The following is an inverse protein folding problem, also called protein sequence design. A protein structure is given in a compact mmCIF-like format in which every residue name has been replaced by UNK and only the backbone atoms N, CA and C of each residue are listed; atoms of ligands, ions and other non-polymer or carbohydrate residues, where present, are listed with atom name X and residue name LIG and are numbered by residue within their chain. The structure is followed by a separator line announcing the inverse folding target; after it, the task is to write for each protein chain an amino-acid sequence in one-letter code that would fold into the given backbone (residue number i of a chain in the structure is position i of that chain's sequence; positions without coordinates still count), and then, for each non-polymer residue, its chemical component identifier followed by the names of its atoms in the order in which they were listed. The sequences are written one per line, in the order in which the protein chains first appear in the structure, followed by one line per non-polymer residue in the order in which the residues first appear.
data_IF_322532788449
#
_entry.id   IF_322532788449
#
_cell.length_a   1.000
_cell.length_b   1.000
_cell.length_c   1.000
_cell.angle_alpha   90.00
_cell.angle_beta   90.00
_cell.angle_gamma   90.00
#
_symmetry.space_group_name_H-M   'P 1'
#
loop_
_entity.id
_entity.type
_entity.pdbx_description
1 polymer ?
#
# COMPACT_ATOMS: atom_id res chain seq x y z
N UNK A 1 -8.19 17.88 -24.96
CA UNK A 1 -7.24 16.86 -23.93
C UNK A 1 -6.27 17.72 -23.79
N UNK A 2 -6.14 17.60 -22.54
CA UNK A 2 -4.71 17.86 -22.22
C UNK A 2 -2.76 17.65 -23.28
N UNK A 3 -2.73 18.46 -23.50
CA UNK A 3 -1.41 18.13 -24.42
C UNK A 3 -0.11 18.60 -23.76
N UNK A 4 1.28 17.76 -24.50
CA UNK A 4 2.26 18.31 -24.47
C UNK A 4 2.92 20.07 -24.33
N UNK A 5 3.34 20.41 -23.06
CA UNK A 5 3.94 21.84 -23.17
C UNK A 5 2.21 22.65 -22.78
N UNK A 6 1.40 22.50 -22.69
CA UNK A 6 0.28 22.48 -22.09
C UNK A 6 0.63 23.52 -20.95
N UNK A 7 0.40 24.87 -20.33
CA UNK A 7 0.48 25.18 -19.23
C UNK A 7 -0.77 25.20 -18.54
N UNK A 8 -0.79 25.11 -17.31
CA UNK A 8 -1.92 25.47 -15.86
C UNK A 8 -1.78 26.23 -14.89
N UNK A 9 -1.96 27.42 -14.40
CA UNK A 9 -1.32 27.99 -13.24
C UNK A 9 -2.43 27.32 -11.74
N UNK A 10 -1.95 26.87 -10.71
CA UNK A 10 -2.43 26.20 -9.61
C UNK A 10 -2.92 27.71 -8.87
N UNK A 11 -3.39 27.27 -7.91
CA UNK A 11 -3.67 28.39 -6.53
C UNK A 11 -2.91 28.57 -5.83
N UNK A 12 -1.67 28.33 -5.68
CA UNK A 12 -0.77 29.38 -5.46
C UNK A 12 -0.39 30.12 -6.81
N UNK A 13 -0.92 30.40 -7.55
CA UNK A 13 -0.15 31.34 -8.76
C UNK A 13 1.31 30.62 -9.33
N UNK A 14 1.56 29.61 -9.50
CA UNK A 14 2.48 28.77 -9.89
C UNK A 14 2.23 28.33 -11.36
N UNK A 15 2.81 28.50 -12.46
CA UNK A 15 2.56 28.48 -13.69
C UNK A 15 3.12 26.58 -13.51
N UNK A 16 2.92 25.73 -14.23
CA UNK A 16 2.96 24.26 -14.63
C UNK A 16 2.91 23.83 -16.34
N UNK A 17 4.00 23.59 -16.26
CA UNK A 17 3.96 23.09 -17.61
C UNK A 17 4.22 21.52 -17.70
N UNK A 18 3.51 20.83 -18.76
CA UNK A 18 2.74 19.50 -18.78
C UNK A 18 3.79 19.11 -19.98
N UNK A 19 4.74 18.11 -19.16
CA UNK A 19 5.75 17.14 -20.24
C UNK A 19 5.13 16.34 -20.45
N UNK A 20 5.02 15.27 -20.13
CA UNK A 20 4.56 13.54 -20.52
C UNK A 20 3.45 13.38 -19.67
N UNK A 21 2.02 12.23 -20.26
CA UNK A 21 1.48 11.34 -19.34
C UNK A 21 2.20 10.48 -18.67
N UNK A 22 2.21 10.21 -17.50
CA UNK A 22 1.97 8.95 -16.91
C UNK A 22 1.54 7.75 -16.64
N UNK A 23 1.68 6.91 -16.47
CA UNK A 23 1.24 5.91 -16.85
C UNK A 23 1.02 4.69 -17.68
N UNK A 24 0.66 3.58 -17.59
CA UNK A 24 0.87 2.00 -18.80
C UNK A 24 -0.19 2.14 -19.06
N UNK A 25 -1.31 2.28 -18.65
CA UNK A 25 -2.61 2.12 -19.34
C UNK A 25 -3.10 3.68 -20.06
N UNK A 26 -4.11 3.51 -21.07
CA UNK A 26 -5.10 4.49 -21.64
C UNK A 26 -5.53 5.39 -20.31
N UNK A 27 -6.13 4.88 -19.61
CA UNK A 27 -7.14 4.87 -18.58
C UNK A 27 -6.07 6.13 -17.55
N UNK A 28 -4.76 5.94 -17.21
CA UNK A 28 -4.15 6.32 -16.04
C UNK A 28 -3.39 7.28 -16.96
N UNK A 29 -2.89 7.13 -18.00
CA UNK A 29 -2.32 8.45 -19.24
C UNK A 29 -2.92 9.55 -19.38
N UNK A 30 -3.88 9.44 -19.08
CA UNK A 30 -5.02 11.11 -18.70
C UNK A 30 -5.09 11.75 -17.47
N UNK A 31 -5.27 11.08 -16.72
CA UNK A 31 -5.44 11.95 -15.69
C UNK A 31 -4.02 12.20 -14.51
N UNK A 32 -2.75 11.20 -14.83
CA UNK A 32 -1.66 11.57 -14.33
C UNK A 32 -0.55 11.98 -15.27
N UNK A 33 0.18 13.11 -15.15
CA UNK A 33 1.24 13.94 -15.71
C UNK A 33 2.46 14.58 -14.96
N UNK A 34 3.82 14.38 -15.69
CA UNK A 34 4.85 14.70 -15.20
C UNK A 34 4.80 16.36 -15.26
N UNK A 35 5.01 17.04 -14.93
CA UNK A 35 5.08 18.35 -14.67
C UNK A 35 5.67 19.09 -14.00
N UNK A 36 6.19 20.50 -15.03
CA UNK A 36 7.45 21.37 -14.36
C UNK A 36 6.72 22.54 -13.47
N UNK A 37 7.28 23.14 -12.82
CA UNK A 37 6.99 24.90 -12.74
C UNK A 37 8.08 25.81 -13.14
N UNK A 38 6.97 26.61 -14.42
CA UNK A 38 8.00 27.76 -14.70
C UNK A 38 8.97 28.05 -14.20
N UNK A 39 10.32 29.13 -14.45
CA UNK A 39 10.99 30.06 -14.00
C UNK A 39 11.55 29.12 -12.67
N UNK A 40 11.60 27.63 -12.46
CA UNK A 40 12.27 26.99 -12.02
C UNK A 40 12.78 25.56 -12.45
N UNK A 41 13.92 25.63 -12.79
CA UNK A 41 15.19 24.89 -13.87
C UNK A 41 14.46 23.56 -12.93
N UNK A 42 14.67 22.24 -13.68
CA UNK A 42 14.45 20.42 -12.91
C UNK A 42 13.77 20.39 -11.78
N UNK A 43 12.54 21.26 -11.51
CA UNK A 43 11.77 21.00 -10.08
C UNK A 43 10.24 20.28 -10.89
N UNK A 44 10.71 19.06 -11.01
CA UNK A 44 9.48 18.24 -11.14
C UNK A 44 8.28 18.05 -10.08
N UNK A 45 7.27 17.40 -10.81
CA UNK A 45 5.99 17.24 -9.81
C UNK A 45 5.09 16.42 -10.74
N UNK A 46 3.54 15.76 -9.63
CA UNK A 46 3.16 14.94 -10.56
C UNK A 46 2.00 15.91 -10.56
N UNK A 47 1.40 15.96 -11.79
CA UNK A 47 -0.22 16.31 -11.49
C UNK A 47 -1.11 15.03 -11.45
N UNK A 48 -1.70 15.04 -10.80
CA UNK A 48 -2.66 13.86 -10.37
C UNK A 48 -4.34 14.45 -10.74
N UNK A 49 -5.29 14.28 -11.83
CA UNK A 49 -6.36 14.56 -12.05
C UNK A 49 -8.17 13.61 -11.88
N UNK A 50 -9.27 13.70 -11.83
CA UNK A 50 -10.25 12.48 -11.51
C UNK A 50 -9.80 11.63 -13.05
N UNK A 51 -10.13 10.55 -12.20
CA UNK A 51 -10.33 9.26 -13.07
C UNK A 51 -11.31 9.11 -14.35
N UNK A 52 -11.10 8.81 -15.04
CA UNK A 52 -12.32 8.80 -16.40
C UNK A 52 -13.62 8.24 -16.03
N UNK A 53 -13.79 7.41 -14.97
CA UNK A 53 -14.80 6.70 -14.39
C UNK A 53 -15.07 7.67 -13.32
N UNK A 54 -14.64 8.76 -13.01
CA UNK A 54 -15.32 9.58 -11.64
C UNK A 54 -16.35 10.56 -12.46
N UNK A 55 -17.37 10.61 -11.67
CA UNK A 55 -18.56 11.25 -12.60
C UNK A 55 -18.57 13.28 -12.54
N UNK A 56 -18.52 13.49 -13.71
CA UNK A 56 -17.77 14.94 -13.86
C UNK A 56 -19.24 15.39 -13.47
N UNK A 57 -20.17 15.00 -13.66
CA UNK A 57 -21.40 15.86 -13.27
C UNK A 57 -22.14 15.36 -12.01
N UNK A 58 -21.29 14.94 -11.06
CA UNK A 58 -21.62 15.06 -9.92
C UNK A 58 -19.94 16.35 -8.98
N UNK A 59 -19.38 16.33 -10.19
CA UNK A 59 -18.18 17.29 -9.78
C UNK A 59 -16.61 16.30 -9.03
N UNK A 60 -16.96 15.23 -9.86
CA UNK A 60 -15.91 14.16 -9.46
C UNK A 60 -15.71 13.90 -7.87
N UNK A 61 -16.31 13.13 -7.60
CA UNK A 61 -17.10 12.68 -5.81
C UNK A 61 -15.60 12.18 -5.47
N UNK A 62 -15.57 11.06 -6.16
CA UNK A 62 -13.83 10.40 -5.86
C UNK A 62 -12.51 11.06 -5.87
N UNK A 63 -12.44 12.02 -6.61
CA UNK A 63 -11.21 13.45 -6.43
C UNK A 63 -11.38 13.98 -5.15
N UNK A 64 -12.66 14.64 -5.38
CA UNK A 64 -12.99 15.52 -4.18
C UNK A 64 -12.71 14.47 -3.07
N UNK A 65 -13.02 13.68 -2.75
CA UNK A 65 -12.98 12.63 -1.36
C UNK A 65 -11.03 12.53 -1.09
N UNK A 66 -10.35 11.64 -2.41
CA UNK A 66 -9.31 12.12 -2.61
C UNK A 66 -8.01 13.61 -2.23
N UNK A 67 -8.84 14.63 -2.61
CA UNK A 67 -8.48 15.78 -2.62
C UNK A 67 -8.23 16.28 -0.91
N UNK A 68 -9.63 15.58 -0.14
CA UNK A 68 -10.15 15.98 1.23
C UNK A 68 -8.78 15.52 1.60
N UNK A 69 -8.63 14.18 1.62
CA UNK A 69 -8.00 13.59 2.37
C UNK A 69 -6.77 14.18 2.53
N UNK A 70 -6.33 14.13 1.05
CA UNK A 70 -4.46 14.99 0.85
C UNK A 70 -4.26 16.17 1.84
N UNK A 71 -5.53 17.29 1.51
CA UNK A 71 -5.25 18.24 2.66
C UNK A 71 -5.13 17.69 4.08
N UNK A 72 -5.90 16.76 4.27
CA UNK A 72 -5.78 16.45 5.73
C UNK A 72 -4.50 15.95 6.07
N UNK A 73 -3.87 15.00 5.47
CA UNK A 73 -3.05 15.02 6.27
C UNK A 73 -1.35 15.55 5.18
N UNK A 74 -1.79 17.07 4.97
CA UNK A 74 -0.59 17.62 3.86
C UNK A 74 0.37 18.11 4.80
N UNK A 75 0.10 18.29 6.18
CA UNK A 75 0.96 18.60 7.39
C UNK A 75 2.32 17.34 7.66
N UNK A 76 1.92 16.01 7.58
CA UNK A 76 2.05 15.06 7.94
C UNK A 76 3.43 14.35 7.10
N UNK A 77 4.57 13.98 7.69
CA UNK A 77 5.78 14.08 6.88
C UNK A 77 5.62 12.36 6.20
N UNK A 78 5.18 11.63 6.80
CA UNK A 78 5.00 10.50 6.33
C UNK A 78 3.81 10.04 5.23
N UNK A 79 3.76 10.78 5.28
CA UNK A 79 2.01 11.61 4.01
C UNK A 79 2.87 12.11 2.76
N UNK A 80 2.27 11.72 1.47
CA UNK A 80 3.17 12.35 0.16
C UNK A 80 2.65 13.55 0.24
N UNK A 81 3.16 14.58 -0.01
CA UNK A 81 3.29 15.93 0.01
C UNK A 81 2.18 16.71 -1.51
N UNK A 82 1.09 17.24 -1.02
CA UNK A 82 0.16 17.98 -1.85
C UNK A 82 1.17 19.42 -1.55
N UNK A 83 1.27 19.79 -2.93
CA UNK A 83 2.69 21.18 -2.88
C UNK A 83 1.16 22.00 -3.37
N UNK A 84 0.35 21.58 -4.29
CA UNK A 84 -0.50 22.51 -4.84
C UNK A 84 -2.03 22.16 -5.64
N UNK A 85 -3.04 23.06 -5.98
CA UNK A 85 -3.73 22.47 -6.47
C UNK A 85 -4.48 23.13 -8.00
N UNK A 86 -4.02 23.08 -8.97
CA UNK A 86 -4.64 23.86 -10.03
C UNK A 86 -5.66 23.31 -10.34
N UNK A 87 -6.98 24.55 -10.20
CA UNK A 87 -8.20 24.44 -10.10
C UNK A 87 -8.62 24.02 -11.47
N UNK A 88 -10.27 23.78 -11.64
CA UNK A 88 -11.16 23.58 -12.87
C UNK A 88 -11.08 24.64 -13.56
N UNK A 89 -11.52 25.00 -14.49
CA UNK A 89 -11.75 25.80 -15.35
C UNK A 89 -13.32 25.04 -16.69
N UNK A 90 -13.65 26.12 -17.56
CA UNK A 90 -14.83 25.32 -18.29
C UNK A 90 -14.36 24.64 -19.12
N UNK A 91 -12.91 24.36 -19.19
CA UNK A 91 -12.90 23.64 -20.26
C UNK A 91 -11.47 22.34 -19.44
N UNK A 92 -11.31 22.85 -18.36
CA UNK A 92 -9.88 21.44 -17.84
C UNK A 92 -10.98 21.33 -16.36
N UNK A 93 -10.37 19.94 -15.76
CA UNK A 93 -10.42 19.26 -15.06
C UNK A 93 -9.72 19.98 -13.84
N UNK A 94 -10.16 19.43 -12.45
CA UNK A 94 -8.95 20.22 -11.59
C UNK A 94 -8.03 18.80 -11.46
N UNK A 95 -6.51 19.52 -10.81
CA UNK A 95 -5.17 18.76 -10.67
C UNK A 95 -4.76 19.30 -9.09
N UNK A 96 -4.44 17.97 -8.83
CA UNK A 96 -3.75 17.65 -7.49
C UNK A 96 -2.11 17.89 -7.54
N UNK A 97 -1.62 18.78 -7.49
CA UNK A 97 0.09 18.88 -7.77
C UNK A 97 0.87 18.20 -6.51
N UNK A 98 1.67 17.04 -6.64
CA UNK A 98 2.44 16.38 -5.80
C UNK A 98 3.57 16.37 -5.93
N UNK A 99 4.36 16.00 -4.99
CA UNK A 99 6.06 16.01 -4.96
C UNK A 99 6.12 14.11 -5.58
N UNK A 100 7.25 14.19 -6.56
CA UNK A 100 7.16 12.90 -7.20
C UNK A 100 8.10 12.07 -6.03
N UNK A 101 7.70 10.86 -6.44
CA UNK A 101 9.45 9.27 -5.85
C UNK A 101 10.24 9.80 -6.79
N UNK A 102 11.10 8.99 -5.99
CA UNK A 102 12.81 8.14 -7.46
C UNK A 102 11.68 7.42 -7.95
N UNK A 103 11.35 6.51 -6.95
CA UNK A 103 10.23 5.16 -7.30
C UNK A 103 9.58 4.89 -5.88
N UNK A 104 8.55 3.46 -6.08
CA UNK A 104 7.93 2.94 -5.31
C UNK A 104 8.64 1.55 -4.44
N UNK A 105 8.34 1.48 -4.07
CA UNK A 105 8.82 0.11 -2.82
C UNK A 105 8.79 -1.24 -3.84
N UNK A 106 7.84 -1.72 -4.50
CA UNK A 106 7.46 -2.24 -5.69
C UNK A 106 9.48 -2.34 -6.60
N UNK A 107 9.15 -1.01 -7.09
CA UNK A 107 10.11 -1.10 -8.20
C UNK A 107 11.65 -1.02 -7.26
N UNK A 108 11.82 -0.77 -6.36
CA UNK A 108 13.47 -0.87 -5.33
C UNK A 108 12.98 -2.41 -4.96
N UNK A 109 12.13 -3.10 -4.64
CA UNK A 109 12.10 -4.41 -4.17
C UNK A 109 12.66 -5.30 -5.59
N UNK A 110 12.12 -5.10 -6.50
CA UNK A 110 12.48 -5.42 -7.78
C UNK A 110 13.86 -5.35 -8.67
N UNK A 111 14.62 -4.41 -7.93
CA UNK A 111 15.70 -3.98 -8.78
C UNK A 111 17.31 -4.55 -7.86
N UNK A 112 16.51 -4.93 -6.65
CA UNK A 112 17.75 -5.94 -6.03
C UNK A 112 17.09 -6.36 -4.63
N UNK A 113 17.88 -7.52 -3.77
CA UNK A 113 17.05 -7.96 -2.39
C UNK A 113 17.93 -6.90 -1.59
N UNK A 114 17.32 -6.47 -0.70
CA UNK A 114 17.20 -5.54 0.52
C UNK A 114 18.00 -6.20 1.52
N UNK A 115 18.38 -5.56 2.60
CA UNK A 115 19.40 -5.59 3.82
C UNK A 115 18.33 -5.56 4.94
N UNK A 116 18.24 -6.78 5.55
CA UNK A 116 17.60 -6.62 7.22
C UNK A 116 17.22 -5.08 7.39
N UNK A 117 18.30 -4.18 7.48
CA UNK A 117 18.56 -3.03 8.16
C UNK A 117 17.52 -2.07 7.37
N UNK A 118 17.20 -2.24 5.97
CA UNK A 118 16.66 -1.36 5.11
C UNK A 118 15.23 -1.61 5.09
N UNK A 119 14.82 -3.14 5.14
CA UNK A 119 13.40 -3.98 5.20
C UNK A 119 12.78 -2.96 6.32
N UNK A 120 13.86 -3.67 7.83
CA UNK A 120 13.35 -2.77 8.82
C UNK A 120 12.91 -1.05 8.81
N UNK A 121 13.81 -0.75 8.17
CA UNK A 121 13.84 0.91 8.22
C UNK A 121 12.83 1.48 7.49
N UNK A 122 12.25 0.79 6.42
CA UNK A 122 11.13 1.07 5.30
C UNK A 122 10.30 0.58 6.02
N UNK A 123 9.93 -0.54 6.74
CA UNK A 123 8.31 -1.02 6.54
C UNK A 123 8.08 -0.29 8.14
N UNK A 124 9.13 0.16 9.07
CA UNK A 124 9.10 1.52 10.19
C UNK A 124 8.49 2.87 9.31
N UNK A 125 8.64 3.24 8.28
CA UNK A 125 8.53 4.19 7.94
C UNK A 125 7.19 4.21 7.35
N UNK A 126 6.68 3.13 6.75
CA UNK A 126 5.70 2.57 6.55
C UNK A 126 4.56 2.54 7.72
N UNK A 127 4.90 2.00 9.15
CA UNK A 127 4.36 2.31 9.68
C UNK A 127 3.27 3.23 10.97
N UNK A 128 4.67 4.39 10.49
CA UNK A 128 4.99 6.11 11.03
C UNK A 128 3.73 6.41 9.94
N UNK A 129 3.52 5.78 8.65
CA UNK A 129 2.29 6.68 7.85
C UNK A 129 0.91 6.29 8.11
N UNK A 130 1.32 5.09 8.55
CA UNK A 130 -0.39 3.87 8.82
C UNK A 130 -1.21 4.11 10.44
N UNK A 131 0.25 4.84 10.91
CA UNK A 131 -0.13 5.25 12.64
C UNK A 131 -0.52 6.95 12.34
N UNK A 132 0.20 7.60 11.50
CA UNK A 132 -0.61 9.07 11.28
C UNK A 132 -2.10 8.93 11.03
N UNK A 133 -2.62 7.92 10.12
CA UNK A 133 -3.81 7.75 9.64
C UNK A 133 -4.60 7.24 10.92
N UNK A 134 -4.09 6.33 11.16
CA UNK A 134 -5.03 5.57 12.56
C UNK A 134 -5.53 6.32 14.05
N UNK A 135 -4.81 7.27 14.14
CA UNK A 135 -4.82 8.55 15.31
C UNK A 135 -5.99 9.42 14.58
N UNK A 136 -6.27 9.52 13.67
CA UNK A 136 -7.66 10.03 13.10
C UNK A 136 -8.81 9.35 13.14
N UNK A 137 -8.48 8.01 13.52
CA UNK A 137 -9.89 6.72 13.52
C UNK A 137 -10.34 6.76 12.38
N UNK A 138 -9.29 6.64 11.08
CA UNK A 138 -9.43 6.54 9.57
C UNK A 138 -8.87 4.78 9.50
N UNK A 139 -9.01 4.56 8.44
CA UNK A 139 -8.19 3.29 7.85
C UNK A 139 -7.80 3.82 6.09
N UNK A 140 -6.60 3.33 6.22
CA UNK A 140 -6.02 3.71 4.78
C UNK A 140 -6.57 2.78 3.70
N UNK A 141 -6.92 1.21 3.69
CA UNK A 141 -7.64 0.39 3.04
C UNK A 141 -6.70 -0.16 1.62
N UNK A 142 -5.96 0.78 1.53
CA UNK A 142 -5.01 0.38 0.01
C UNK A 142 -3.70 0.34 0.36
N UNK A 143 -3.26 -0.47 1.04
CA UNK A 143 -1.99 -0.69 1.20
C UNK A 143 -1.16 -1.39 0.11
N UNK A 144 -0.04 -1.39 -0.38
CA UNK A 144 0.66 -1.78 -1.38
C UNK A 144 1.65 -1.37 -1.66
N UNK A 145 2.74 -1.60 -2.20
CA UNK A 145 4.10 -1.74 -2.40
C UNK A 145 3.77 -0.77 -3.44
N UNK A 146 3.31 -0.55 -4.57
CA UNK A 146 3.10 0.62 -5.41
C UNK A 146 2.64 2.02 -4.74
N UNK A 147 1.91 1.88 -3.43
CA UNK A 147 1.51 3.25 -2.83
C UNK A 147 2.22 3.73 -1.62
N UNK A 148 3.60 3.22 -1.67
CA UNK A 148 4.80 3.05 -0.61
C UNK A 148 5.67 4.18 -1.76
N UNK A 149 6.21 5.18 -1.67
CA UNK A 149 7.03 6.03 -2.13
C UNK A 149 8.41 6.13 -1.66
N UNK A 150 9.70 5.81 -2.07
CA UNK A 150 10.95 5.66 -1.87
C UNK A 150 11.91 6.98 -2.44
N UNK A 151 12.62 7.77 -1.83
CA UNK A 151 13.97 8.01 -2.26
C UNK A 151 14.82 7.91 -1.34
N UNK A 152 15.74 8.23 -1.91
CA UNK A 152 17.26 7.69 -1.34
C UNK A 152 17.82 6.47 -1.71
N UNK A 153 17.43 5.64 -1.87
CA UNK A 153 17.20 4.09 -2.19
C UNK A 153 18.07 3.66 -3.67
N UNK A 154 19.54 2.87 -3.17
CA UNK A 154 20.42 2.74 -4.21
C UNK A 154 20.25 1.56 -4.88
N UNK A 155 19.57 1.17 -6.44
CA UNK A 155 19.31 0.14 -6.79
C UNK A 155 20.88 -0.59 -7.00
N UNK A 156 21.59 -0.55 -6.75
CA UNK A 156 22.80 -1.12 -7.38
C UNK A 156 23.14 -1.69 -6.49
N UNK A 157 23.46 -1.19 -5.00
CA UNK A 157 24.25 -1.89 -3.43
C UNK A 157 23.47 -0.93 -2.55
N UNK A 158 23.87 -1.88 -1.24
CA UNK A 158 23.27 -1.93 -0.02
C UNK A 158 23.89 -0.33 0.08
N UNK A 159 22.37 0.39 0.92
CA UNK A 159 22.76 1.57 1.19
C UNK A 159 23.64 2.00 2.51
N UNK A 160 25.20 2.54 2.42
CA UNK A 160 25.56 2.95 2.72
C UNK A 160 24.76 3.56 4.27
N UNK A 161 24.10 4.51 4.42
CA UNK A 161 23.39 5.14 5.70
C UNK A 161 21.57 5.17 5.08
N UNK A 162 21.13 4.42 5.43
CA UNK A 162 19.84 3.86 5.69
C UNK A 162 19.17 5.10 6.35
N UNK A 163 19.41 5.61 6.71
CA UNK A 163 18.66 7.37 6.75
C UNK A 163 18.66 8.00 6.19
N UNK A 164 19.17 8.20 4.76
CA UNK A 164 19.50 8.67 3.66
C UNK A 164 17.90 7.98 2.64
N UNK A 165 17.49 7.12 3.14
CA UNK A 165 16.04 6.56 2.57
C UNK A 165 15.00 7.10 3.05
N UNK A 166 14.04 7.85 2.51
CA UNK A 166 13.01 8.53 2.72
C UNK A 166 11.39 7.45 2.34
N UNK A 167 10.77 7.49 3.23
CA UNK A 167 9.94 6.38 2.85
C UNK A 167 8.34 7.44 3.22
N UNK A 168 7.25 7.29 2.04
CA UNK A 168 6.03 8.15 2.27
C UNK A 168 4.71 6.89 2.07
N UNK A 169 3.90 7.03 2.46
CA UNK A 169 2.60 6.25 1.86
C UNK A 169 2.11 7.56 1.09
N UNK A 170 1.34 7.12 -0.08
CA UNK A 170 1.22 7.89 -1.50
C UNK A 170 -0.16 7.21 -1.39
N UNK A 171 -1.09 7.75 -2.30
CA UNK A 171 -2.80 7.53 -2.63
C UNK A 171 -3.64 7.50 -1.68
N UNK A 172 -4.21 9.06 -1.16
CA UNK A 172 -5.26 9.06 -0.11
C UNK A 172 -6.48 8.79 -0.05
N UNK A 173 -6.57 8.14 -2.09
CA UNK A 173 -7.99 8.30 -2.58
C UNK A 173 -8.85 7.21 -1.54
N UNK A 174 -8.51 5.90 -1.22
CA UNK A 174 -9.06 5.26 -0.29
C UNK A 174 -9.75 5.05 1.21
N UNK A 175 -8.78 6.71 1.47
CA UNK A 175 -8.96 6.44 3.21
C UNK A 175 -9.72 6.71 3.36
N UNK A 176 -10.55 5.81 4.35
CA UNK A 176 -11.92 5.88 4.98
C UNK A 176 -12.33 5.84 6.65
N UNK A 177 -13.44 5.80 7.22
CA UNK A 177 -13.69 5.23 8.36
C UNK A 177 -14.01 3.76 8.36
N UNK A 178 -13.38 3.20 9.15
CA UNK A 178 -14.10 1.80 9.69
C UNK A 178 -15.43 1.45 8.69
N UNK A 179 -15.50 -0.25 8.62
CA UNK A 179 -16.72 -0.30 7.56
C UNK A 179 -16.96 -1.91 7.70
N UNK A 180 -17.53 -2.09 5.93
CA UNK A 180 -18.16 -3.83 6.17
C UNK A 180 -17.95 -3.38 4.57
N UNK A 181 -17.18 -3.34 3.54
CA UNK A 181 -17.43 -3.20 2.02
C UNK A 181 -16.32 -3.70 1.55
N UNK A 182 -15.84 -4.26 0.35
CA UNK A 182 -14.72 -4.61 -0.46
C UNK A 182 -13.76 -3.48 -0.39
N UNK A 183 -12.24 -3.79 0.19
CA UNK A 183 -11.28 -2.82 -0.01
C UNK A 183 -9.89 -3.67 -0.28
N UNK A 184 -9.31 -3.15 -0.92
CA UNK A 184 -7.85 -3.48 -0.42
C UNK A 184 -7.52 -4.27 -1.63
N UNK A 185 -6.53 -3.98 -2.37
CA UNK A 185 -6.22 -4.97 -3.45
C UNK A 185 -6.00 -6.77 -3.08
N UNK A 186 -6.00 -7.33 -4.25
CA UNK A 186 -6.36 -8.34 -3.73
C UNK A 186 -5.32 -9.62 -3.06
N UNK A 187 -3.98 -9.26 -3.40
CA UNK A 187 -2.86 -10.18 -2.25
C UNK A 187 -2.63 -9.21 -1.57
N UNK A 188 -3.11 -8.32 -0.90
CA UNK A 188 -2.99 -7.67 0.64
C UNK A 188 -4.44 -6.92 1.63
N UNK A 189 -5.58 -8.22 0.88
CA UNK A 189 -6.86 -8.02 1.35
C UNK A 189 -6.63 -9.03 2.55
N UNK A 190 -6.80 -8.34 3.31
CA UNK A 190 -6.96 -9.32 5.02
C UNK A 190 -8.19 -10.44 4.66
N UNK A 191 -7.80 -11.50 5.97
CA UNK A 191 -9.38 -12.38 6.09
C UNK A 191 -11.18 -12.01 6.16
N UNK A 192 -11.10 -10.74 7.09
CA UNK A 192 -11.91 -10.01 7.55
C UNK A 192 -12.91 -9.34 6.56
N UNK A 193 -12.26 -9.08 5.55
CA UNK A 193 -12.56 -8.49 4.14
C UNK A 193 -12.87 -9.34 3.15
N UNK A 194 -12.20 -10.31 3.06
CA UNK A 194 -12.66 -11.39 1.98
C UNK A 194 -13.58 -12.27 2.47
N UNK A 195 -14.21 -12.02 3.57
CA UNK A 195 -15.30 -12.86 4.38
C UNK A 195 -16.56 -12.14 4.66
N UNK A 196 -16.07 -10.59 4.34
CA UNK A 196 -17.56 -9.69 4.21
C UNK A 196 -18.14 -9.41 5.84
N UNK A 197 -16.43 -9.76 6.50
CA UNK A 197 -16.70 -9.20 7.76
C UNK A 197 -16.32 -7.31 7.86
N UNK A 198 -16.82 -7.00 9.33
CA UNK A 198 -16.44 -5.36 9.53
C UNK A 198 -14.85 -5.01 9.62
N UNK A 199 -14.47 -4.53 9.23
CA UNK A 199 -12.75 -4.02 9.27
C UNK A 199 -12.40 -2.58 9.81
N UNK A 200 -11.69 -2.68 9.91
CA UNK A 200 -10.79 -1.29 10.76
C UNK A 200 -9.37 -1.25 10.52
N UNK A 201 -8.88 -0.08 11.60
CA UNK A 201 -7.21 0.38 11.20
C UNK A 201 -6.47 -1.53 11.00
N UNK A 202 -6.83 -2.63 12.22
CA UNK A 202 -5.63 -3.40 11.73
C UNK A 202 -6.14 -4.64 10.58
N UNK A 203 -7.00 -3.79 9.40
CA UNK A 203 -6.76 -4.46 8.33
C UNK A 203 -5.46 -3.77 7.65
N UNK A 204 -5.22 -2.87 7.51
CA UNK A 204 -3.43 -1.90 6.90
C UNK A 204 -2.58 -2.81 7.73
N UNK A 205 -2.59 -3.17 8.86
CA UNK A 205 -1.71 -3.73 9.61
C UNK A 205 -1.45 -5.54 8.79
N UNK A 206 -2.60 -6.36 8.95
CA UNK A 206 -2.24 -7.34 7.77
C UNK A 206 -1.75 -6.73 6.73
N UNK A 207 -2.14 -6.14 5.44
CA UNK A 207 -1.42 -5.52 4.78
C UNK A 207 -0.02 -5.07 4.64
N UNK A 208 0.59 -4.68 5.40
CA UNK A 208 1.63 -4.26 5.95
C UNK A 208 2.37 -5.43 6.37
N UNK A 209 1.93 -6.75 6.61
CA UNK A 209 2.41 -8.33 7.20
C UNK A 209 2.73 -8.99 5.98
N UNK A 210 2.14 -8.66 4.77
CA UNK A 210 2.46 -9.12 3.75
C UNK A 210 3.22 -8.80 2.59
N UNK A 211 3.20 -7.54 3.26
CA UNK A 211 4.61 -6.15 2.40
C UNK A 211 6.25 -6.93 3.11
N UNK A 212 6.07 -6.94 4.48
CA UNK A 212 6.78 -7.19 5.12
C UNK A 212 7.52 -8.70 5.03
N UNK A 213 6.70 -9.73 4.75
CA UNK A 213 6.64 -11.23 4.05
C UNK A 213 7.34 -11.17 2.90
N UNK A 214 6.98 -10.49 1.89
CA UNK A 214 7.02 -10.51 0.74
C UNK A 214 9.09 -10.11 0.70
N UNK A 215 8.92 -8.78 1.65
CA UNK A 215 10.49 -8.21 1.13
C UNK A 215 11.37 -9.27 2.01
N UNK A 216 11.41 -9.77 3.01
CA UNK A 216 11.64 -11.47 3.43
C UNK A 216 12.13 -12.16 3.06
N UNK A 217 10.82 -12.74 1.91
CA UNK A 217 11.24 -13.91 0.92
C UNK A 217 12.19 -13.46 -0.13
N UNK A 218 11.99 -12.18 -0.19
CA UNK A 218 12.88 -11.61 -1.51
C UNK A 218 14.51 -11.46 -1.22
N UNK A 219 14.64 -11.53 -0.16
CA UNK A 219 16.26 -11.45 0.63
C UNK A 219 16.50 -13.08 0.45
N UNK A 220 15.81 -13.80 0.51
CA UNK A 220 16.48 -15.34 0.67
C UNK A 220 16.34 -16.33 -1.14
N UNK A 221 15.11 -15.74 -1.46
CA UNK A 221 14.77 -16.57 -2.68
C UNK A 221 14.35 -14.76 -3.89
N UNK A 222 14.92 -14.58 -4.48
CA UNK A 222 14.34 -12.82 -5.07
C UNK A 222 14.01 -13.18 -6.21
N UNK A 223 13.75 -14.12 -6.67
CA UNK A 223 12.56 -13.87 -7.96
C UNK A 223 11.13 -14.82 -6.99
N UNK A 224 11.14 -15.19 -6.03
CA UNK A 224 9.58 -15.98 -5.50
C UNK A 224 8.53 -14.91 -5.52
N UNK A 225 7.69 -14.99 -6.21
CA UNK A 225 6.41 -14.47 -5.74
C UNK A 225 6.01 -13.82 -4.29
N UNK A 226 5.12 -13.10 -4.28
CA UNK A 226 4.65 -12.95 -2.69
C UNK A 226 3.56 -13.77 -2.10
N UNK A 227 2.95 -14.44 -1.51
CA UNK A 227 2.38 -15.39 -0.78
C UNK A 227 0.96 -15.49 -1.62
N UNK A 228 0.49 -14.56 -2.29
CA UNK A 228 -1.10 -14.41 -3.14
C UNK A 228 -0.64 -13.61 -4.70
N UNK A 229 0.69 -13.89 -4.90
CA UNK A 229 0.87 -12.80 -5.69
C UNK A 229 0.62 -14.32 -7.01
N UNK A 230 0.81 -15.33 -6.69
CA UNK A 230 0.01 -16.53 -7.42
C UNK A 230 -1.36 -16.46 -8.32
N UNK A 231 -2.19 -15.41 -7.52
CA UNK A 231 -3.77 -15.28 -7.95
C UNK A 231 -3.79 -14.36 -9.08
N UNK A 232 -2.79 -14.34 -10.05
CA UNK A 232 -2.78 -13.20 -11.09
C UNK A 232 -3.80 -13.48 -12.17
N UNK A 233 -4.22 -14.90 -12.34
CA UNK A 233 -4.72 -15.49 -13.70
C UNK A 233 -6.50 -15.55 -13.83
N UNK A 234 -7.08 -15.29 -14.37
CA UNK A 234 -8.56 -15.22 -14.54
C UNK A 234 -9.08 -14.29 -14.24
N UNK A 235 -10.58 -14.43 -13.67
CA UNK A 235 -11.74 -13.52 -13.93
C UNK A 235 -11.79 -13.19 -11.94
N UNK A 236 -11.95 -12.12 -11.86
CA UNK A 236 -12.01 -11.28 -10.79
C UNK A 236 -12.27 -12.48 -9.50
N UNK A 237 -13.65 -13.09 -9.38
CA UNK A 237 -14.33 -13.66 -9.20
C UNK A 237 -13.71 -15.16 -8.28
N UNK A 238 -13.28 -15.67 -9.50
CA UNK A 238 -12.48 -16.85 -9.58
C UNK A 238 -11.03 -16.75 -8.75
N UNK A 239 -10.41 -15.55 -9.44
CA UNK A 239 -9.42 -15.06 -8.04
C UNK A 239 -9.49 -14.69 -6.95
N UNK A 240 -10.71 -14.10 -6.08
CA UNK A 240 -11.37 -14.20 -4.92
C UNK A 240 -11.76 -15.52 -4.11
N UNK A 241 -12.15 -16.66 -5.00
CA UNK A 241 -12.42 -17.54 -4.54
C UNK A 241 -11.08 -18.36 -4.11
N UNK A 242 -10.13 -18.65 -5.21
CA UNK A 242 -8.88 -19.05 -4.81
C UNK A 242 -7.85 -18.04 -3.58
N UNK A 243 -8.10 -17.40 -3.73
CA UNK A 243 -7.88 -16.49 -2.39
C UNK A 243 -8.08 -16.75 -1.01
N UNK A 244 -9.85 -16.89 -1.03
CA UNK A 244 -10.35 -17.27 0.30
C UNK A 244 -9.80 -18.90 1.01
N UNK A 245 -9.50 -19.69 -0.87
CA UNK A 245 -9.23 -21.05 -0.44
C UNK A 245 -7.95 -21.20 0.49
N UNK A 246 -7.15 -20.27 -0.20
CA UNK A 246 -5.76 -20.41 0.49
C UNK A 246 -5.91 -20.03 1.88
N UNK A 247 -6.76 -18.45 1.96
CA UNK A 247 -5.95 -17.80 3.86
C UNK A 247 -7.17 -18.72 4.32
N UNK A 248 -7.83 -19.66 4.14
CA UNK A 248 -9.05 -20.71 4.85
C UNK A 248 -8.17 -21.81 5.68
N UNK A 249 -7.33 -22.29 4.45
CA UNK A 249 -6.39 -23.27 4.37
C UNK A 249 -5.06 -22.94 5.78
N UNK A 250 -4.34 -21.58 4.86
CA UNK A 250 -3.18 -21.05 5.37
C UNK A 250 -3.17 -20.42 7.32
N UNK A 251 -4.66 -20.42 7.45
CA UNK A 251 -4.45 -19.77 8.64
C UNK A 251 -6.28 -20.43 9.40
N UNK A 252 -5.98 -22.25 9.41
CA UNK A 252 -7.32 -22.43 10.01
C UNK A 252 -8.66 -21.21 9.96
N UNK A 253 -9.00 -21.01 9.41
CA UNK A 253 -10.03 -20.19 9.38
C UNK A 253 -11.54 -20.66 9.94
N UNK A 254 -11.21 -22.62 9.78
CA UNK A 254 -12.39 -23.03 10.32
C UNK A 254 -12.72 -23.29 11.83
N UNK A 255 -11.42 -23.19 12.76
CA UNK A 255 -11.42 -23.10 13.83
C UNK A 255 -11.69 -21.72 14.63
N UNK A 256 -11.83 -20.47 13.62
CA UNK A 256 -12.15 -19.35 14.18
C UNK A 256 -13.76 -19.06 13.79
N UNK A 257 -14.16 -18.71 15.42
CA UNK A 257 -15.96 -18.37 15.55
C UNK A 257 -16.08 -17.38 14.33
N UNK A 258 -15.45 -16.52 14.33
CA UNK A 258 -15.53 -15.15 13.25
C UNK A 258 -16.02 -15.44 12.03
N UNK A 259 -15.54 -16.27 11.70
CA UNK A 259 -15.67 -17.07 10.00
C UNK A 259 -16.59 -18.39 10.42
N UNK A 260 -16.48 -18.90 11.11
CA UNK A 260 -16.93 -20.51 11.15
C UNK A 260 -18.66 -19.89 11.37
N UNK A 261 -18.84 -19.59 12.49
CA UNK A 261 -20.34 -19.36 13.19
C UNK A 261 -21.29 -18.26 12.69
N UNK A 262 -20.80 -17.59 12.06
CA UNK A 262 -21.73 -16.72 11.13
C UNK A 262 -22.13 -17.06 10.15
N UNK A 263 -23.38 -17.23 9.31
CA UNK A 263 -24.11 -17.59 8.22
C UNK A 263 -22.91 -17.17 6.81
N UNK A 264 -23.24 -15.73 6.64
CA UNK A 264 -22.83 -15.20 5.65
C UNK A 264 -21.29 -15.64 5.49
N UNK A 265 -20.44 -15.19 6.13
CA UNK A 265 -19.07 -15.65 6.41
C UNK A 265 -18.68 -17.59 6.64
N UNK A 266 -19.53 -17.87 7.08
CA UNK A 266 -19.22 -19.43 7.16
C UNK A 266 -19.66 -20.34 5.33
N UNK A 267 -20.67 -19.56 4.90
CA UNK A 267 -20.86 -19.74 3.18
C UNK A 267 -19.85 -20.02 2.38
N UNK A 268 -18.60 -18.65 2.82
CA UNK A 268 -17.92 -18.34 2.42
C UNK A 268 -16.37 -19.40 2.14
N UNK A 269 -16.59 -20.32 3.29
CA UNK A 269 -15.25 -20.60 3.56
C UNK A 269 -15.55 -22.32 2.73
N UNK A 270 -14.48 -22.66 2.24
CA UNK A 270 -14.00 -23.68 1.28
C UNK A 270 -15.01 -24.87 2.23
N UNK A 271 -15.56 -26.13 1.03
CA UNK A 271 -16.55 -27.33 1.26
C UNK A 271 -15.34 -28.15 2.10
N UNK A 272 -13.91 -28.50 1.55
CA UNK A 272 -12.58 -28.92 2.57
C UNK A 272 -12.07 -28.35 3.52
N UNK A 273 -12.12 -29.04 4.50
CA UNK A 273 -11.44 -28.57 5.81
C UNK A 273 -9.75 -29.10 5.59
N UNK A 274 -8.68 -28.13 5.48
CA UNK A 274 -7.32 -28.61 5.51
C UNK A 274 -7.09 -29.49 6.29
N UNK A 275 -6.14 -30.33 6.32
CA UNK A 275 -5.13 -31.21 6.87
C UNK A 275 -4.26 -30.38 7.90
N UNK A 276 -3.68 -30.82 8.81
CA UNK A 276 -3.08 -30.25 10.55
C UNK A 276 -1.96 -30.02 9.70
N UNK A 277 -1.48 -30.72 8.78
CA UNK A 277 0.12 -29.69 7.83
C UNK A 277 -0.27 -28.71 6.83
N UNK A 278 -1.14 -28.85 6.71
CA UNK A 278 -1.24 -27.76 6.28
C UNK A 278 -1.46 -26.47 6.50
N UNK A 279 -2.03 -25.81 7.96
CA UNK A 279 -2.07 -24.48 8.28
C UNK A 279 -0.88 -24.03 8.77
N UNK A 280 -0.99 -23.13 8.27
CA UNK A 280 0.68 -21.96 8.62
C UNK A 280 1.76 -23.20 7.72
N UNK A 281 1.55 -23.46 6.49
CA UNK A 281 2.32 -24.14 5.30
C UNK A 281 3.44 -23.43 5.05
N UNK A 282 2.60 -21.95 5.10
CA UNK A 282 3.67 -20.85 4.56
C UNK A 282 4.23 -20.83 5.21
N UNK A 283 4.51 -20.40 6.50
CA UNK A 283 5.58 -19.71 7.41
C UNK A 283 6.65 -21.42 7.35
N UNK A 284 5.98 -22.48 7.27
CA UNK A 284 7.23 -23.64 6.61
C UNK A 284 7.89 -23.43 5.91
N UNK A 285 7.74 -23.34 4.40
CA UNK A 285 8.22 -23.03 3.27
C UNK A 285 9.03 -22.04 3.62
N UNK A 286 8.49 -20.82 4.49
CA UNK A 286 9.69 -19.68 4.34
C UNK A 286 10.57 -20.01 5.34
N UNK A 287 10.49 -21.14 6.39
CA UNK A 287 11.86 -21.78 7.51
C UNK A 287 12.57 -22.13 6.36
N UNK A 288 12.11 -23.37 5.64
CA UNK A 288 12.88 -24.13 4.76
C UNK A 288 13.74 -23.32 4.09
N UNK A 289 12.89 -22.32 3.48
CA UNK A 289 14.06 -21.34 2.16
C UNK A 289 15.12 -20.30 3.09
N UNK A 290 15.39 -20.61 4.20
CA UNK A 290 16.20 -19.84 5.21
C UNK A 290 15.66 -18.41 6.66
N UNK A 291 14.19 -18.19 6.00
CA UNK A 291 14.17 -16.68 6.75
C UNK A 291 14.26 -17.26 8.67
N UNK A 292 14.39 -16.37 9.25
CA UNK A 292 14.61 -16.86 10.72
C UNK A 292 13.76 -17.30 11.44
N UNK A 293 13.82 -17.60 12.09
CA UNK A 293 12.28 -17.89 13.87
C UNK A 293 11.94 -16.62 14.13
N UNK A 294 12.57 -15.78 14.27
CA UNK A 294 11.92 -14.42 14.92
C UNK A 294 11.21 -13.43 13.90
N UNK A 295 11.72 -13.98 12.75
CA UNK A 295 10.94 -12.85 11.73
C UNK A 295 9.54 -13.88 11.24
N UNK A 296 9.89 -15.42 11.34
CA UNK A 296 8.31 -16.01 11.15
C UNK A 296 7.65 -15.96 12.62
N UNK A 297 7.86 -15.56 13.85
CA UNK A 297 7.10 -15.44 14.84
C UNK A 297 6.64 -13.96 15.09
N UNK A 298 7.35 -13.19 14.63
CA UNK A 298 6.55 -11.83 14.07
C UNK A 298 5.45 -11.70 13.08
N UNK A 299 5.47 -11.94 12.06
CA UNK A 299 4.85 -12.55 10.84
C UNK A 299 3.34 -13.00 11.50
N UNK A 300 3.34 -14.75 12.10
CA UNK A 300 2.36 -14.57 12.32
C UNK A 300 1.60 -13.79 13.25
N UNK A 301 2.44 -13.44 13.88
CA UNK A 301 1.78 -12.09 15.56
C UNK A 301 0.86 -11.04 14.30
N UNK A 302 1.37 -10.75 13.27
CA UNK A 302 1.08 -9.89 12.64
C UNK A 302 0.29 -10.03 11.94
N UNK A 303 0.06 -11.38 10.71
CA UNK A 303 -0.50 -12.23 10.29
C UNK A 303 -1.22 -12.82 10.46
N UNK A 304 -2.02 -12.36 12.07
CA UNK A 304 -2.81 -13.08 12.76
C UNK A 304 -4.53 -12.56 11.74
N UNK A 305 -5.11 -13.86 11.91
CA UNK A 305 -6.49 -13.68 11.21
C UNK A 305 -7.95 -13.24 11.60
N UNK A 306 -7.60 -13.48 13.05
CA UNK A 306 -8.36 -12.73 14.43
C UNK A 306 -7.86 -10.95 14.04
N UNK A 307 -8.78 -10.27 14.07
CA UNK A 307 -8.55 -8.01 13.38
C UNK A 307 -7.82 -7.77 14.98
N UNK A 308 -9.21 -8.37 16.14
CA UNK A 308 -9.00 -8.00 17.23
C UNK A 308 -7.91 -8.77 18.46
N UNK A 309 -7.26 -9.58 18.06
CA UNK A 309 -5.69 -9.77 18.26
C UNK A 309 -4.50 -9.09 17.44
N UNK A 310 -4.36 -8.59 15.96
CA UNK A 310 -3.80 -8.39 15.83
C UNK A 310 -2.71 -6.71 16.51
N UNK A 311 -1.61 -6.99 16.91
CA UNK A 311 -1.01 -5.80 17.07
C UNK A 311 -1.53 -4.24 16.37
N UNK A 312 -1.31 -3.15 16.95
CA UNK A 312 -1.62 -1.97 16.59
C UNK A 312 0.00 -1.34 15.66
N UNK A 313 -0.47 -0.63 15.14
CA UNK A 313 0.71 -0.04 14.25
C UNK A 313 1.90 0.90 15.95
N UNK A 314 1.85 0.98 16.46
CA UNK A 314 1.77 1.58 18.02
C UNK A 314 2.91 0.58 18.32
N UNK A 315 2.16 -0.72 18.88
CA UNK A 315 2.41 -1.64 19.98
C UNK A 315 3.69 -2.24 18.72
N UNK A 316 3.30 -2.31 17.36
CA UNK A 316 4.82 -2.58 16.55
C UNK A 316 6.28 -2.13 16.58
N UNK A 317 5.93 -0.78 16.64
CA UNK A 317 7.04 0.02 16.98
C UNK A 317 7.60 0.15 18.17
N UNK A 318 6.89 -0.15 19.25
CA UNK A 318 7.41 0.13 20.17
C UNK A 318 7.98 -1.36 20.63
N UNK A 319 7.44 -2.72 20.04
CA UNK A 319 8.02 -3.77 20.57
C UNK A 319 9.10 -4.15 20.04
N UNK A 320 10.05 -3.22 19.25
CA UNK A 320 11.57 -3.33 19.23
C UNK A 320 11.92 -4.33 18.06
N UNK A 321 10.93 -5.14 17.44
CA UNK A 321 11.33 -5.81 16.37
C UNK A 321 12.26 -4.91 15.11
N UNK A 322 11.24 -3.74 14.93
CA UNK A 322 11.64 -2.62 13.86
C UNK A 322 13.28 -1.96 14.03
N UNK A 323 13.52 -2.39 15.24
CA UNK A 323 15.08 -1.83 16.01
C UNK A 323 16.38 -1.92 15.08
N UNK A 324 16.56 -0.78 14.27
CA UNK A 324 17.99 -1.03 13.58
C UNK A 324 18.97 -0.38 14.33
N UNK A 325 19.99 -0.85 14.20
CA UNK A 325 21.75 -0.37 14.97
C UNK A 325 22.03 0.56 14.26
N UNK A 326 21.79 1.82 14.24
CA UNK A 326 22.45 3.02 13.39
C UNK A 326 23.48 3.03 13.90
N UNK A 327 24.61 3.17 12.64
CA UNK A 327 26.17 3.97 12.88
C UNK A 327 25.78 5.11 13.56
N UNK A 328 27.30 5.55 14.27
CA UNK A 328 27.25 6.91 14.95
C UNK A 328 27.25 7.91 14.13
N UNK A 329 26.81 8.87 14.38
CA UNK A 329 26.57 10.11 13.65
C UNK A 329 28.06 10.84 13.23
#
# INVERSE_FOLDING_TARGET
MLANGATRRGESGAVYSFIEPLGENARSRRNVWLIEEEGKSNVEFIAKGPSTEDDKSLGWPAFQHELKMQRLFNKDKMIRPMVDLIPSSATDEPMMVLKPFEQTLWEARNARPMTTSEIKWIMEGVLLGLQTVHQKGLVYTDLKMENVGITGFDNDKPNENIREIIVRIADCGSISEPGRREISSLTYRSPEVYFGKSWNQSTDIWSWGIILAQLLLAQVDFKSPGMYDAISTGKLEDKTQVARKAMATDFDLFSIPLYAEEEDSASLLPREQPGPDDIYGWAVDMSEKGISGEDLQFLVDVLNPRPDVRPTAAEIMSGGYLKVQLPPK
#
